data_IF_300015423288
#
_entry.id   IF_300015423288
#
_cell.length_a   1.000
_cell.length_b   1.000
_cell.length_c   1.000
_cell.angle_alpha   90.00
_cell.angle_beta   90.00
_cell.angle_gamma   90.00
#
_symmetry.space_group_name_H-M   'P 1'
#
loop_
_entity.id
_entity.type
_entity.pdbx_description
1 polymer ?
#
# COMPACT_ATOMS: atom_id res chain seq x y z
N UNK A 1 6.60 -7.11 6.61
CA UNK A 1 5.52 -7.05 5.40
C UNK A 1 6.00 -6.97 4.13
N UNK A 2 5.48 -7.83 3.18
CA UNK A 2 5.96 -7.67 1.35
C UNK A 2 5.50 -6.99 0.69
N UNK A 3 5.37 -5.80 -0.37
CA UNK A 3 4.83 -5.18 -0.70
C UNK A 3 5.44 -5.63 -2.21
N UNK A 4 4.25 -6.30 -3.17
CA UNK A 4 4.72 -6.43 -4.21
C UNK A 4 5.25 -5.54 -5.53
N UNK A 5 6.23 -5.83 -6.16
CA UNK A 5 7.06 -5.09 -7.09
C UNK A 5 6.09 -4.41 -8.23
N UNK A 6 5.18 -4.86 -8.45
CA UNK A 6 3.85 -4.12 -9.34
C UNK A 6 3.44 -2.89 -8.85
N UNK A 7 2.97 -2.69 -7.91
CA UNK A 7 2.38 -1.95 -7.23
C UNK A 7 3.89 -1.25 -6.06
N UNK A 8 4.58 -1.50 -5.24
CA UNK A 8 5.70 -0.74 -4.87
C UNK A 8 6.21 0.69 -5.09
N UNK A 9 5.95 0.98 -6.82
CA UNK A 9 6.11 2.26 -6.83
C UNK A 9 4.48 3.26 -6.31
N UNK A 10 3.82 2.47 -5.97
CA UNK A 10 2.72 3.43 -5.13
C UNK A 10 2.57 3.41 -3.81
N UNK A 11 3.13 2.06 -3.62
CA UNK A 11 3.61 2.32 -2.12
C UNK A 11 4.87 2.02 -1.45
N UNK A 12 4.92 2.76 -0.19
CA UNK A 12 6.48 2.24 0.54
C UNK A 12 5.96 1.73 1.86
N UNK A 13 6.57 1.18 2.55
CA UNK A 13 7.23 0.85 4.06
C UNK A 13 7.41 1.75 4.64
N UNK A 14 7.29 2.40 5.55
CA UNK A 14 7.59 3.35 6.51
C UNK A 14 7.56 2.40 7.69
N UNK A 15 8.94 2.35 8.82
CA UNK A 15 8.95 2.34 9.81
C UNK A 15 9.13 3.22 11.28
N UNK A 16 7.65 3.12 11.92
CA UNK A 16 8.11 4.28 12.76
C UNK A 16 9.49 3.53 14.03
N UNK A 17 9.37 5.01 15.05
CA UNK A 17 10.33 4.74 15.88
C UNK A 17 9.85 3.67 17.06
N UNK A 18 9.07 3.24 16.99
CA UNK A 18 8.75 1.25 17.51
C UNK A 18 9.18 0.13 16.77
N UNK A 19 9.69 0.62 15.77
CA UNK A 19 9.94 -0.64 14.57
C UNK A 19 8.72 -1.57 13.90
N UNK A 20 7.63 -0.94 14.09
CA UNK A 20 6.07 -1.01 13.27
C UNK A 20 6.04 -0.54 11.84
N UNK A 21 6.27 -1.32 10.99
CA UNK A 21 5.67 -1.47 9.65
C UNK A 21 4.62 -0.58 9.18
N UNK A 22 4.47 0.08 8.52
CA UNK A 22 3.29 0.84 7.76
C UNK A 22 3.49 0.49 6.24
N UNK A 23 2.33 0.76 5.58
CA UNK A 23 2.54 0.95 4.17
C UNK A 23 1.97 2.07 4.32
N UNK A 24 2.80 2.88 2.69
CA UNK A 24 1.99 4.19 3.42
C UNK A 24 1.88 4.69 1.92
N UNK A 25 1.14 5.53 0.97
CA UNK A 25 0.71 5.58 -0.43
C UNK A 25 1.72 6.93 -0.50
N UNK A 26 2.42 6.81 -2.07
CA UNK A 26 3.22 7.84 -2.07
C UNK A 26 2.85 9.05 -2.65
N UNK A 27 1.35 8.47 -3.92
CA UNK A 27 1.03 9.62 -3.90
C UNK A 27 0.20 10.29 -3.60
N UNK A 28 -0.41 9.93 -2.27
CA UNK A 28 -1.11 11.14 -1.57
C UNK A 28 -0.56 10.79 0.37
N UNK A 29 0.62 9.94 0.37
CA UNK A 29 1.34 10.04 1.61
C UNK A 29 0.07 9.37 2.90
N UNK A 30 -0.73 8.58 2.51
CA UNK A 30 -1.79 8.13 3.57
C UNK A 30 -1.05 6.66 3.77
N UNK A 31 -1.35 6.48 5.36
CA UNK A 31 -0.95 5.51 5.58
C UNK A 31 -1.84 4.39 6.38
N UNK A 32 -1.57 3.15 5.97
CA UNK A 32 -2.06 2.03 6.37
C UNK A 32 -1.47 0.83 7.19
N UNK A 33 -2.36 -0.38 8.02
CA UNK A 33 -1.26 -0.97 8.70
C UNK A 33 -1.18 -2.58 8.22
N UNK A 34 -2.51 -2.55 6.28
CA UNK A 34 -2.36 -4.04 5.89
C UNK A 34 -1.96 -3.84 4.56
N UNK A 35 -1.47 -4.61 3.50
CA UNK A 35 -1.71 -4.50 2.09
C UNK A 35 -3.20 -4.37 1.75
N UNK A 36 -3.62 -4.99 1.85
CA UNK A 36 -5.67 -5.46 1.83
C UNK A 36 -5.72 -3.52 1.09
N UNK A 37 -5.49 -3.13 2.63
CA UNK A 37 -6.38 -1.47 2.53
C UNK A 37 -5.50 -0.68 1.57
N UNK A 38 -4.03 -0.76 1.60
CA UNK A 38 -3.24 -0.08 0.74
C UNK A 38 -3.40 -0.22 -0.48
N UNK A 39 -3.77 -1.56 -1.28
CA UNK A 39 -4.49 -1.36 -2.63
C UNK A 39 -5.91 -1.08 -2.69
N UNK A 40 -6.70 -1.72 -2.10
CA UNK A 40 -7.81 -1.30 -2.09
C UNK A 40 -8.10 0.54 -2.81
N UNK A 41 -6.82 1.17 -1.65
CA UNK A 41 -6.95 2.62 -1.67
C UNK A 41 -6.52 2.99 -2.81
N UNK A 42 -5.24 2.60 -3.57
CA UNK A 42 -4.64 3.04 -4.69
C UNK A 42 -5.49 2.54 -5.82
N UNK A 43 -6.63 1.55 -6.44
CA UNK A 43 -7.40 1.15 -6.89
C UNK A 43 -8.48 2.15 -7.05
N UNK A 44 -9.45 2.28 -5.93
CA UNK A 44 -10.57 3.11 -5.66
C UNK A 44 -10.02 4.72 -5.95
N UNK A 45 -8.88 5.25 -5.03
CA UNK A 45 -8.57 6.67 -5.30
C UNK A 45 -7.29 6.83 -6.52
N UNK A 46 -6.40 5.65 -6.86
CA UNK A 46 -5.48 6.49 -7.68
C UNK A 46 -5.68 5.64 -9.33
N UNK A 47 -6.81 4.75 -9.12
CA UNK A 47 -7.37 3.99 -10.40
C UNK A 47 -6.08 3.16 -10.86
N UNK A 48 -5.12 2.54 -10.12
CA UNK A 48 -4.05 1.45 -9.87
C UNK A 48 -5.05 0.57 -9.89
N UNK A 49 -5.17 -0.02 -11.02
CA UNK A 49 -5.99 -1.36 -11.47
C UNK A 49 -5.59 -2.79 -11.13
N UNK A 50 -4.08 -2.66 -11.07
CA UNK A 50 -3.30 -3.92 -10.93
C UNK A 50 -3.44 -4.30 -9.19
N UNK A 51 -3.56 -3.34 -8.73
CA UNK A 51 -3.21 -3.06 -6.87
C UNK A 51 -5.14 -3.99 -6.32
N UNK A 52 -6.10 -4.35 -7.33
CA UNK A 52 -6.95 -4.85 -7.22
C UNK A 52 -6.94 -6.64 -6.88
N UNK A 53 -5.97 -7.06 -7.74
CA UNK A 53 -5.65 -8.81 -7.39
C UNK A 53 -4.90 -8.55 -6.05
N UNK A 54 -4.79 -7.43 -4.96
CA UNK A 54 -3.85 -7.61 -3.58
C UNK A 54 -4.61 -7.28 -2.60
N UNK A 55 -6.03 -6.87 -3.04
CA UNK A 55 -7.31 -6.79 -1.85
C UNK A 55 -8.11 -7.54 -2.18
N UNK A 56 -7.71 -9.08 -2.45
CA UNK A 56 -8.63 -10.19 -2.49
C UNK A 56 -8.16 -11.24 -1.47
N UNK A 57 -6.36 -11.18 -1.42
CA UNK A 57 -5.93 -12.28 -0.36
C UNK A 57 -5.74 -12.27 0.71
#
# INVERSE_FOLDING_TARGET
>A
MEIPQEISNYLAIERDQWDVEHIVCRKCGKKFFTLKDAALHIYHIHGVKIAHKYAET
#
